data_IF_705336080782
#
_entry.id   IF_705336080782
#
_cell.length_a   1.000
_cell.length_b   1.000
_cell.length_c   1.000
_cell.angle_alpha   90.00
_cell.angle_beta   90.00
_cell.angle_gamma   90.00
#
_symmetry.space_group_name_H-M   'P 1'
#
loop_
_entity.id
_entity.type
_entity.pdbx_description
1 polymer ?
#
# COMPACT_ATOMS: atom_id res chain seq x y z
N UNK A 1 -26.89 6.09 -0.50
CA UNK A 1 -28.36 6.86 -0.98
C UNK A 1 -29.02 6.89 0.10
N UNK A 2 -28.99 5.95 0.83
CA UNK A 2 -30.18 6.20 2.24
C UNK A 2 -29.63 7.43 3.42
N UNK A 3 -28.82 7.50 3.65
CA UNK A 3 -28.17 8.60 4.57
C UNK A 3 -28.09 9.59 4.07
N UNK A 4 -28.12 10.15 2.55
CA UNK A 4 -27.73 11.42 1.72
C UNK A 4 -30.02 11.91 2.59
N UNK A 5 -31.14 10.75 2.42
CA UNK A 5 -32.27 10.87 2.29
C UNK A 5 -32.60 11.51 3.46
N UNK A 6 -31.99 10.45 4.51
CA UNK A 6 -32.11 10.62 5.87
C UNK A 6 -31.56 12.17 6.51
N UNK A 7 -30.70 12.67 5.55
CA UNK A 7 -29.94 14.19 6.09
C UNK A 7 -30.96 15.20 5.44
N UNK A 8 -31.33 14.85 4.50
CA UNK A 8 -32.21 15.85 4.05
C UNK A 8 -33.65 15.65 4.55
N UNK A 9 -34.35 14.77 4.83
CA UNK A 9 -35.35 14.26 6.18
C UNK A 9 -35.50 15.39 7.10
N UNK A 10 -33.79 15.36 8.00
CA UNK A 10 -34.01 15.85 8.90
C UNK A 10 -33.57 17.41 8.50
N UNK A 11 -33.03 17.94 7.83
CA UNK A 11 -32.76 19.39 7.42
C UNK A 11 -34.39 19.90 7.26
N UNK A 12 -35.00 19.21 6.05
CA UNK A 12 -37.05 19.35 5.71
C UNK A 12 -37.51 19.66 7.11
N UNK A 13 -36.99 18.51 7.98
CA UNK A 13 -38.32 19.35 9.23
C UNK A 13 -37.72 19.93 10.75
N UNK A 14 -36.25 20.25 10.39
CA UNK A 14 -35.89 21.52 11.08
C UNK A 14 -36.50 22.47 10.47
N UNK A 15 -36.71 22.44 9.55
CA UNK A 15 -36.68 23.87 8.57
C UNK A 15 -38.59 24.05 8.72
N UNK A 16 -39.38 23.18 8.93
CA UNK A 16 -40.38 22.78 9.26
C UNK A 16 -41.30 23.33 10.85
N UNK A 17 -40.16 22.72 11.64
CA UNK A 17 -40.17 23.08 13.10
C UNK A 17 -40.57 24.74 13.13
N UNK A 18 -39.03 24.94 12.95
CA UNK A 18 -38.78 26.22 12.46
C UNK A 18 -40.30 27.13 12.40
N UNK A 19 -40.36 26.92 10.88
CA UNK A 19 -41.26 27.88 10.69
C UNK A 19 -42.76 27.70 11.35
N UNK A 20 -43.05 26.64 12.22
CA UNK A 20 -44.79 26.46 13.00
C UNK A 20 -44.14 27.29 14.20
N UNK A 21 -42.64 27.19 14.79
CA UNK A 21 -42.55 28.31 16.16
C UNK A 21 -42.55 29.61 15.74
N UNK A 22 -41.67 30.19 14.59
CA UNK A 22 -42.03 31.10 14.11
C UNK A 22 -43.22 31.71 13.44
N UNK A 23 -44.13 30.98 13.66
CA UNK A 23 -45.69 31.54 13.64
C UNK A 23 -46.85 31.55 14.55
N UNK A 24 -46.40 30.86 15.64
CA UNK A 24 -46.70 31.05 17.59
C UNK A 24 -46.48 32.51 17.97
N UNK A 25 -45.71 32.99 17.90
CA UNK A 25 -45.20 33.95 18.48
C UNK A 25 -45.35 35.48 17.59
N UNK A 26 -46.57 36.01 18.13
CA UNK A 26 -47.26 37.33 17.57
C UNK A 26 -46.60 38.35 18.04
N UNK A 27 -45.73 38.54 18.22
CA UNK A 27 -45.18 39.44 19.42
C UNK A 27 -43.77 40.31 18.61
N UNK A 28 -43.31 39.93 17.42
CA UNK A 28 -41.52 40.95 17.41
C UNK A 28 -41.67 41.09 15.63
N UNK A 29 -42.16 41.81 15.22
CA UNK A 29 -42.69 41.61 13.71
C UNK A 29 -41.83 41.78 12.41
N UNK A 30 -41.24 42.93 12.48
CA UNK A 30 -40.24 43.40 11.50
C UNK A 30 -38.92 42.93 11.64
N UNK A 31 -38.19 43.13 12.62
CA UNK A 31 -37.00 43.16 12.63
C UNK A 31 -36.07 41.39 12.95
N UNK A 32 -36.91 41.31 13.35
CA UNK A 32 -36.52 39.51 13.69
C UNK A 32 -37.02 38.48 12.13
N UNK A 33 -37.42 39.26 11.39
CA UNK A 33 -37.85 38.19 10.12
C UNK A 33 -36.47 38.06 9.53
N UNK A 34 -35.98 39.37 9.55
CA UNK A 34 -34.61 39.18 8.61
C UNK A 34 -33.28 38.88 9.21
N UNK A 35 -33.40 38.66 10.76
CA UNK A 35 -32.30 37.55 11.29
C UNK A 35 -32.38 36.04 11.09
N UNK A 36 -33.63 35.51 11.06
CA UNK A 36 -34.83 34.47 10.47
C UNK A 36 -34.23 34.18 9.45
N UNK A 37 -34.45 34.93 8.21
CA UNK A 37 -33.74 34.72 6.83
C UNK A 37 -32.50 34.41 6.97
N UNK A 38 -31.42 35.46 7.38
CA UNK A 38 -29.95 35.50 7.87
C UNK A 38 -29.77 33.75 8.32
N UNK A 39 -30.21 33.63 9.38
CA UNK A 39 -30.06 32.37 10.34
C UNK A 39 -30.13 31.08 9.08
N UNK A 40 -31.37 31.40 8.51
CA UNK A 40 -31.53 30.22 7.31
C UNK A 40 -30.52 29.67 6.34
N UNK A 41 -30.10 30.88 5.85
CA UNK A 41 -29.35 31.17 4.97
C UNK A 41 -27.99 31.31 5.32
N UNK A 42 -27.47 31.09 6.67
CA UNK A 42 -26.55 30.40 6.80
C UNK A 42 -26.40 29.14 6.90
N UNK A 43 -27.01 28.34 7.62
CA UNK A 43 -27.31 27.09 7.74
C UNK A 43 -27.20 26.30 6.69
N UNK A 44 -28.32 26.99 5.14
CA UNK A 44 -28.66 26.16 4.34
C UNK A 44 -26.75 26.43 3.94
N UNK A 45 -26.20 27.34 3.52
CA UNK A 45 -25.16 27.40 2.98
C UNK A 45 -23.90 26.61 3.49
N UNK A 46 -24.15 26.14 5.01
CA UNK A 46 -23.24 25.35 5.57
C UNK A 46 -23.46 24.21 5.28
N UNK A 47 -25.11 23.38 5.26
CA UNK A 47 -25.17 22.21 4.84
C UNK A 47 -24.96 21.91 2.85
N UNK A 48 -25.16 22.88 2.16
CA UNK A 48 -24.67 23.23 0.75
C UNK A 48 -23.33 22.74 0.64
N UNK A 49 -21.98 23.81 1.23
CA UNK A 49 -20.97 23.10 1.78
C UNK A 49 -20.46 21.84 2.13
N UNK A 50 -21.15 21.27 2.97
CA UNK A 50 -20.79 20.05 3.45
C UNK A 50 -21.17 19.20 2.45
N UNK A 51 -22.59 19.23 1.84
CA UNK A 51 -22.77 17.79 0.65
C UNK A 51 -21.41 18.19 -0.46
N UNK A 52 -21.69 19.07 -1.10
CA UNK A 52 -20.07 19.14 -2.19
C UNK A 52 -19.14 19.04 -1.69
N UNK A 53 -18.48 19.21 -0.52
CA UNK A 53 -17.15 18.42 -0.03
C UNK A 53 -17.09 17.68 0.14
N UNK A 54 -18.10 16.16 0.71
CA UNK A 54 -18.71 15.30 0.88
C UNK A 54 -18.44 14.25 -0.57
N UNK A 55 -19.33 15.27 -1.51
CA UNK A 55 -19.41 14.67 -3.19
C UNK A 55 -17.71 14.59 -3.71
N UNK A 56 -17.15 15.27 -3.42
CA UNK A 56 -16.02 15.77 -3.99
C UNK A 56 -14.95 15.36 -3.34
N UNK A 57 -15.13 14.99 -2.27
CA UNK A 57 -13.89 13.89 -1.52
C UNK A 57 -14.82 12.40 -2.20
N UNK A 58 -15.71 12.03 -1.94
CA UNK A 58 -15.76 10.72 -2.60
C UNK A 58 -15.69 10.59 -3.98
N UNK A 59 -15.59 12.03 -4.98
CA UNK A 59 -14.85 11.44 -6.44
C UNK A 59 -13.40 11.58 -6.34
N UNK A 60 -13.19 12.23 -5.61
CA UNK A 60 -11.36 12.15 -4.88
C UNK A 60 -10.54 10.47 -4.49
N UNK A 61 -11.40 10.02 -3.67
CA UNK A 61 -11.58 8.58 -3.50
C UNK A 61 -11.78 8.06 -4.38
N UNK A 62 -12.33 7.84 -5.16
CA UNK A 62 -12.79 6.80 -6.54
C UNK A 62 -11.76 6.97 -7.54
N UNK A 63 -11.33 8.37 -7.91
CA UNK A 63 -10.22 9.13 -8.59
C UNK A 63 -9.03 8.07 -8.93
N UNK A 64 -8.33 7.94 -6.76
CA UNK A 64 -7.32 7.67 -6.45
C UNK A 64 -7.15 6.37 -6.56
N UNK A 65 -8.13 5.67 -6.02
CA UNK A 65 -8.43 4.25 -6.24
C UNK A 65 -8.39 3.72 -7.80
N UNK A 66 -8.91 4.29 -8.67
CA UNK A 66 -8.99 3.70 -10.22
C UNK A 66 -7.42 4.19 -10.72
N UNK A 67 -7.26 5.30 -9.86
CA UNK A 67 -5.45 5.61 -10.58
C UNK A 67 -4.22 4.13 -9.87
N UNK A 68 -4.46 3.91 -8.61
CA UNK A 68 -4.03 3.19 -7.69
C UNK A 68 -4.49 1.68 -8.63
N UNK A 69 -5.55 1.28 -8.99
CA UNK A 69 -5.76 0.03 -9.47
C UNK A 69 -4.65 -0.31 -11.10
N UNK A 70 -4.36 0.92 -11.94
CA UNK A 70 -3.64 0.89 -13.18
C UNK A 70 -2.28 0.91 -12.45
N UNK A 71 -1.78 1.45 -11.37
CA UNK A 71 -0.78 1.45 -11.05
C UNK A 71 -0.24 0.13 -10.68
N UNK A 72 -1.10 -0.61 -10.45
CA UNK A 72 -0.79 -2.09 -9.30
C UNK A 72 -1.11 -3.43 -10.53
N UNK A 73 -1.54 -2.83 -11.54
CA UNK A 73 -1.63 -3.89 -13.01
C UNK A 73 0.29 -3.69 -13.62
N UNK A 74 0.48 -2.60 -13.07
CA UNK A 74 2.03 -2.27 -13.67
C UNK A 74 2.60 -3.06 -12.93
N UNK A 75 2.54 -2.85 -11.46
CA UNK A 75 3.56 -3.26 -10.48
C UNK A 75 3.53 -4.61 -10.20
N UNK A 76 2.32 -5.28 -10.78
CA UNK A 76 1.94 -6.80 -10.67
C UNK A 76 2.78 -7.62 -11.21
N UNK A 77 3.04 -6.86 -12.62
CA UNK A 77 4.20 -7.67 -13.71
C UNK A 77 5.31 -7.57 -13.01
N UNK A 78 5.93 -6.84 -12.54
CA UNK A 78 7.09 -6.16 -12.01
C UNK A 78 7.42 -7.00 -11.04
N UNK A 79 6.70 -7.27 -10.22
CA UNK A 79 6.55 -7.82 -8.87
C UNK A 79 6.83 -9.83 -9.17
N UNK A 80 6.15 -10.16 -10.50
CA UNK A 80 6.01 -11.29 -10.69
C UNK A 80 7.28 -12.02 -11.07
N UNK A 81 8.38 -10.89 -11.64
CA UNK A 81 9.89 -10.89 -12.32
C UNK A 81 10.57 -10.88 -11.10
N UNK A 82 10.35 -10.12 -10.22
CA UNK A 82 11.30 -9.87 -9.33
C UNK A 82 11.33 -10.97 -7.70
N UNK A 83 9.77 -11.50 -8.28
CA UNK A 83 9.89 -12.81 -7.11
C UNK A 83 10.39 -13.83 -8.03
N UNK A 84 10.43 -14.32 -9.01
CA UNK A 84 11.43 -15.11 -9.09
C UNK A 84 13.06 -15.19 -9.67
N UNK A 85 13.60 -14.33 -9.26
CA UNK A 85 14.61 -14.01 -9.19
C UNK A 85 15.28 -14.02 -7.66
N UNK A 86 14.29 -13.15 -6.30
CA UNK A 86 14.30 -13.68 -5.42
C UNK A 86 14.42 -14.80 -5.16
N UNK A 87 13.25 -15.99 -5.30
CA UNK A 87 12.90 -17.34 -5.00
C UNK A 87 14.77 -17.98 -5.54
N UNK A 88 15.03 -17.56 -6.52
CA UNK A 88 16.73 -18.03 -7.25
C UNK A 88 17.25 -17.53 -5.75
N UNK A 89 17.38 -16.63 -5.32
CA UNK A 89 18.47 -16.45 -4.25
C UNK A 89 18.36 -16.74 -3.09
N UNK A 90 16.43 -17.15 -2.92
CA UNK A 90 15.97 -17.83 -1.34
C UNK A 90 17.11 -19.49 -1.73
N UNK A 91 16.28 -20.13 -3.03
CA UNK A 91 17.07 -21.48 -2.84
C UNK A 91 18.69 -20.89 -3.30
N UNK A 92 19.41 -20.09 -3.32
CA UNK A 92 20.84 -20.80 -3.12
C UNK A 92 21.30 -20.50 -1.51
N UNK A 93 20.30 -19.25 -1.19
CA UNK A 93 20.94 -19.08 0.52
C UNK A 93 20.81 -20.25 1.31
N UNK A 94 19.59 -21.27 1.15
CA UNK A 94 18.80 -22.45 2.22
C UNK A 94 20.12 -23.22 1.19
N UNK A 95 20.45 -23.98 0.19
CA UNK A 95 21.45 -24.47 -0.13
C UNK A 95 22.68 -24.54 0.62
N UNK A 96 23.35 -22.87 0.53
CA UNK A 96 24.51 -22.96 1.45
C UNK A 96 24.40 -22.43 2.88
N UNK A 97 23.36 -22.76 3.18
CA UNK A 97 23.16 -23.13 4.98
C UNK A 97 23.66 -24.31 5.26
N UNK A 98 23.39 -25.37 4.46
CA UNK A 98 23.16 -26.63 4.63
C UNK A 98 24.54 -27.32 4.44
N UNK A 99 25.36 -26.29 3.04
CA UNK A 99 27.19 -26.58 3.34
C UNK A 99 27.81 -25.48 3.32
N UNK A 100 29.34 -25.74 3.49
CA UNK A 100 29.85 -24.71 3.48
C UNK A 100 30.52 -23.99 2.15
N UNK A 101 30.13 -23.08 1.70
CA UNK A 101 30.19 -22.62 0.20
C UNK A 101 31.02 -22.35 -0.34
N UNK A 102 32.08 -22.41 -1.22
CA UNK A 102 33.14 -21.92 -1.34
C UNK A 102 32.69 -20.85 -2.13
N UNK A 103 34.36 -19.59 -2.17
CA UNK A 103 34.37 -18.38 -2.76
C UNK A 103 33.80 -18.13 -4.02
N UNK A 104 33.53 -18.93 -4.69
CA UNK A 104 33.15 -18.59 -5.94
C UNK A 104 31.56 -18.84 -6.11
N UNK A 105 30.81 -20.20 -4.94
CA UNK A 105 29.39 -19.71 -4.66
C UNK A 105 28.99 -18.84 -4.03
N UNK A 106 29.70 -18.05 -3.13
CA UNK A 106 29.52 -16.88 -2.17
C UNK A 106 29.42 -15.04 -3.49
N UNK A 107 29.91 -15.70 -4.51
CA UNK A 107 30.16 -14.95 -6.06
C UNK A 107 28.61 -14.99 -6.27
N UNK A 108 28.11 -15.94 -6.36
CA UNK A 108 26.97 -16.27 -7.40
C UNK A 108 25.90 -15.65 -6.40
N UNK A 109 25.75 -16.09 -4.93
CA UNK A 109 24.48 -15.14 -4.16
C UNK A 109 25.01 -13.88 -4.08
N UNK A 110 26.17 -13.15 -4.09
CA UNK A 110 25.98 -11.68 -4.09
C UNK A 110 25.46 -11.38 -5.21
N UNK A 111 25.56 -12.16 -6.11
CA UNK A 111 25.04 -11.18 -7.87
C UNK A 111 23.59 -11.25 -7.95
N UNK A 112 23.07 -12.69 -7.34
CA UNK A 112 21.73 -12.71 -7.70
C UNK A 112 20.84 -11.71 -6.48
N UNK A 113 21.86 -11.54 -5.27
CA UNK A 113 20.87 -10.55 -4.67
C UNK A 113 21.31 -9.21 -5.03
N UNK A 114 22.19 -9.01 -5.54
CA UNK A 114 22.47 -7.39 -6.25
C UNK A 114 21.53 -7.12 -7.36
N UNK A 115 21.57 -8.03 -8.58
CA UNK A 115 20.02 -8.49 -9.07
C UNK A 115 18.81 -7.63 -8.47
N UNK A 116 18.16 -8.67 -7.31
CA UNK A 116 16.85 -8.36 -7.00
C UNK A 116 16.94 -6.87 -6.59
N UNK A 117 18.17 -6.52 -5.82
CA UNK A 117 18.13 -5.05 -5.47
C UNK A 117 17.75 -3.93 -6.54
N UNK A 118 18.71 -4.56 -7.60
CA UNK A 118 18.55 -3.20 -8.88
C UNK A 118 16.84 -3.46 -9.31
N UNK A 119 16.40 -4.34 -8.94
CA UNK A 119 14.81 -4.57 -9.27
C UNK A 119 14.01 -3.50 -8.58
N UNK A 120 14.54 -2.53 -7.58
CA UNK A 120 13.97 -1.49 -6.74
C UNK A 120 12.64 -1.39 -7.21
N UNK A 121 11.29 -1.12 -6.83
CA UNK A 121 10.74 -0.46 -7.09
C UNK A 121 10.18 1.50 -7.06
N UNK A 122 10.52 2.21 -8.40
CA UNK A 122 10.65 3.70 -7.57
C UNK A 122 9.35 3.83 -6.70
N UNK A 123 10.40 4.94 -6.08
CA UNK A 123 9.04 5.75 -5.06
C UNK A 123 7.62 6.26 -5.56
N UNK A 124 7.84 7.11 -6.45
CA UNK A 124 6.56 7.38 -7.03
C UNK A 124 5.33 6.22 -7.51
N UNK A 125 5.82 5.32 -7.67
CA UNK A 125 4.89 3.83 -8.28
C UNK A 125 4.20 3.44 -7.23
N UNK A 126 5.63 3.43 -5.51
CA UNK A 126 4.51 2.70 -4.70
C UNK A 126 3.75 3.99 -3.62
N UNK A 127 3.85 5.06 -3.92
CA UNK A 127 3.21 6.14 -3.58
C UNK A 127 1.39 6.08 -4.26
N UNK A 128 1.85 5.78 -5.67
CA UNK A 128 0.16 4.86 -6.28
C UNK A 128 -0.11 4.55 -6.04
N UNK A 129 0.03 3.29 -5.21
CA UNK A 129 -0.43 1.97 -4.83
C UNK A 129 -1.09 2.05 -2.94
N UNK A 130 -0.19 3.40 -2.59
CA UNK A 130 -0.64 3.79 -1.43
C UNK A 130 -2.80 3.72 -1.05
N UNK A 131 -3.21 4.11 -1.78
CA UNK A 131 -5.25 3.91 -1.85
C UNK A 131 -5.05 2.02 -2.27
N UNK A 132 -4.68 1.32 -2.18
CA UNK A 132 -4.70 -0.04 -2.27
C UNK A 132 -4.98 -0.37 -0.81
N UNK A 133 -6.12 -1.47 -0.62
CA UNK A 133 -6.31 -2.27 0.72
C UNK A 133 -4.72 -3.12 0.67
N UNK A 134 -4.90 -3.18 2.53
CA UNK A 134 -4.05 -4.00 2.67
C UNK A 134 -2.29 -3.52 2.73
N UNK A 135 -2.29 -2.50 3.14
CA UNK A 135 -1.12 -2.20 3.34
C UNK A 135 0.12 -2.65 2.03
N UNK A 136 -0.35 -2.92 0.64
CA UNK A 136 0.80 -3.10 -0.87
C UNK A 136 1.67 -2.76 -0.63
N UNK A 137 1.86 -1.04 -0.61
CA UNK A 137 3.06 -0.42 -0.36
C UNK A 137 3.99 -0.66 0.26
N UNK A 138 3.17 -0.60 1.84
CA UNK A 138 4.47 -0.81 2.90
C UNK A 138 5.03 -2.53 2.71
N UNK A 139 4.30 -3.46 2.52
CA UNK A 139 4.86 -5.02 2.15
C UNK A 139 5.70 -4.68 1.29
N UNK A 140 5.99 -4.12 0.09
CA UNK A 140 6.54 -4.07 -0.99
C UNK A 140 7.72 -2.97 -0.08
N UNK A 141 7.61 -2.06 0.59
CA UNK A 141 8.59 -1.42 0.70
C UNK A 141 9.69 -2.18 2.15
N UNK A 142 9.33 -3.01 2.84
CA UNK A 142 9.84 -3.57 3.59
C UNK A 142 10.42 -4.73 2.77
N UNK A 143 9.85 -5.44 2.32
CA UNK A 143 10.44 -6.58 1.32
C UNK A 143 11.74 -6.39 0.49
N UNK A 144 12.07 -4.89 -0.04
CA UNK A 144 13.15 -4.31 -0.17
C UNK A 144 14.10 -3.90 0.62
N UNK A 145 13.45 -3.48 2.00
CA UNK A 145 14.40 -3.11 3.09
C UNK A 145 15.24 -4.67 3.58
N UNK A 146 14.17 -5.32 3.53
CA UNK A 146 15.28 -7.18 3.63
C UNK A 146 16.43 -7.68 2.92
N UNK A 147 15.68 -6.87 1.68
CA UNK A 147 16.57 -7.35 -0.10
C UNK A 147 17.76 -6.49 0.16
N UNK A 148 17.95 -5.19 0.63
CA UNK A 148 18.74 -4.07 0.88
C UNK A 148 19.56 -4.41 2.17
N UNK A 149 19.31 -4.99 3.47
CA UNK A 149 20.11 -5.51 4.43
C UNK A 149 20.86 -6.41 4.21
N UNK A 150 20.41 -7.52 3.18
CA UNK A 150 21.38 -8.55 2.85
C UNK A 150 22.77 -7.90 2.21
N UNK A 151 21.93 -7.26 0.96
CA UNK A 151 22.69 -6.78 -0.17
C UNK A 151 24.05 -5.96 0.80
N UNK A 152 23.63 -5.10 1.77
CA UNK A 152 25.00 -4.30 2.54
C UNK A 152 25.78 -4.93 3.27
N UNK A 153 25.02 -6.20 3.90
CA UNK A 153 25.41 -7.26 4.42
C UNK A 153 26.48 -8.07 3.82
N UNK A 154 25.99 -8.47 2.65
CA UNK A 154 26.80 -9.59 1.51
C UNK A 154 28.22 -8.94 1.22
N UNK A 155 27.72 -7.28 0.63
CA UNK A 155 28.86 -6.57 -0.20
C UNK A 155 29.68 -5.58 0.53
N UNK A 156 29.32 -5.40 1.28
CA UNK A 156 29.68 -4.51 2.53
C UNK A 156 31.08 -5.12 3.13
N UNK A 157 30.95 -6.32 3.44
CA UNK A 157 32.20 -7.52 4.15
C UNK A 157 32.75 -8.90 2.74
N UNK A 158 32.18 -8.57 1.52
CA UNK A 158 32.73 -9.22 0.58
C UNK A 158 34.00 -10.46 0.52
N UNK A 159 35.19 -9.13 0.68
CA UNK A 159 36.54 -9.33 1.10
C UNK A 159 36.63 -10.23 2.23
N UNK A 160 36.14 -9.75 3.15
CA UNK A 160 35.95 -10.08 4.64
C UNK A 160 35.53 -11.99 4.80
N UNK A 161 34.17 -11.90 4.40
CA UNK A 161 33.64 -13.44 3.97
C UNK A 161 34.37 -14.32 3.45
N UNK A 162 35.11 -13.94 1.99
CA UNK A 162 35.61 -14.78 1.98
C UNK A 162 36.99 -15.93 2.68
N UNK A 163 37.05 -14.57 4.03
CA UNK A 163 38.44 -14.95 5.09
C UNK A 163 37.60 -16.07 6.04
N UNK A 164 36.60 -16.04 6.34
CA UNK A 164 35.77 -16.01 7.50
C UNK A 164 36.37 -17.40 7.66
N UNK A 165 36.25 -17.67 8.90
CA UNK A 165 35.90 -19.49 9.57
C UNK A 165 34.14 -20.24 8.86
N UNK A 166 34.40 -21.17 8.65
CA UNK A 166 32.75 -21.91 8.22
C UNK A 166 31.37 -21.61 9.26
N UNK A 167 32.13 -21.39 10.77
CA UNK A 167 31.35 -21.18 11.87
C UNK A 167 30.37 -19.58 11.32
N UNK A 168 31.08 -18.72 11.14
CA UNK A 168 30.96 -17.28 11.24
C UNK A 168 29.99 -16.43 9.63
N UNK A 169 31.08 -17.38 8.57
CA UNK A 169 29.91 -17.99 7.34
C UNK A 169 28.89 -17.99 7.20
N UNK A 170 28.91 -18.87 8.39
CA UNK A 170 27.09 -20.03 8.14
C UNK A 170 26.29 -19.26 8.54
N UNK A 171 26.62 -18.16 10.02
CA UNK A 171 25.84 -17.78 10.94
C UNK A 171 25.16 -16.45 9.87
N UNK A 172 25.96 -16.08 9.03
CA UNK A 172 25.97 -14.47 8.02
C UNK A 172 24.80 -15.35 7.27
N UNK A 173 24.62 -16.37 6.19
CA UNK A 173 24.23 -16.95 5.18
C UNK A 173 22.72 -17.52 5.99
N UNK A 174 22.97 -18.01 6.96
CA UNK A 174 21.60 -17.92 7.89
C UNK A 174 20.39 -16.81 8.00
N UNK A 175 20.86 -15.87 9.04
CA UNK A 175 20.70 -14.58 8.29
C UNK A 175 19.73 -13.98 7.43
N UNK A 176 20.99 -14.56 6.08
CA UNK A 176 20.53 -13.97 4.80
C UNK A 176 19.60 -14.08 4.56
N UNK A 177 19.09 -16.11 4.70
CA UNK A 177 18.69 -16.63 4.26
C UNK A 177 17.04 -16.30 5.28
N UNK A 178 17.18 -16.14 5.89
CA UNK A 178 16.01 -15.66 6.92
C UNK A 178 15.13 -14.29 6.10
N UNK A 179 16.00 -13.43 5.86
CA UNK A 179 15.70 -12.04 5.64
C UNK A 179 14.99 -12.21 4.03
N UNK A 180 15.54 -13.18 3.24
CA UNK A 180 15.32 -13.33 1.77
C UNK A 180 13.98 -14.56 1.91
N UNK A 181 13.73 -14.59 2.97
CA UNK A 181 12.75 -15.64 2.81
C UNK A 181 11.15 -14.59 3.38
N UNK A 182 11.48 -14.04 4.29
CA UNK A 182 10.82 -13.01 4.53
C UNK A 182 10.35 -11.63 3.52
N UNK A 183 11.46 -11.33 2.57
CA UNK A 183 11.00 -10.46 1.68
C UNK A 183 10.17 -11.29 0.53
N UNK A 184 10.48 -12.51 0.48
CA UNK A 184 9.47 -13.27 -0.56
C UNK A 184 8.13 -13.60 -0.36
N UNK A 185 7.73 -13.56 1.30
CA UNK A 185 6.75 -13.61 1.66
C UNK A 185 6.16 -12.72 1.78
N UNK A 186 6.64 -11.30 1.99
CA UNK A 186 5.86 -9.79 1.95
C UNK A 186 5.79 -9.74 -0.17
N UNK A 187 6.40 -9.71 -0.88
CA UNK A 187 6.12 -9.84 -2.17
C UNK A 187 5.17 -10.80 -2.68
N UNK A 188 5.06 -11.91 -2.68
CA UNK A 188 4.05 -12.78 -2.65
C UNK A 188 2.61 -12.18 -1.85
N UNK A 189 2.75 -12.05 -1.09
CA UNK A 189 0.90 -11.25 -0.23
C UNK A 189 1.32 -9.94 -1.26
N UNK A 190 1.76 -9.22 -1.23
CA UNK A 190 1.71 -7.87 -2.23
C UNK A 190 1.51 -8.00 -3.25
N UNK A 191 2.05 -9.37 -3.91
CA UNK A 191 1.83 -9.60 -5.82
C UNK A 191 -0.05 -10.14 -5.69
N UNK A 192 -0.44 -11.05 -4.94
CA UNK A 192 -1.69 -11.12 -4.61
C UNK A 192 -2.66 -10.04 -4.13
N UNK A 193 -2.11 -9.21 -3.58
CA UNK A 193 -2.98 -7.89 -3.21
C UNK A 193 -2.86 -6.80 -4.56
N UNK A 194 -2.00 -6.52 -5.29
CA UNK A 194 -1.96 -5.75 -6.32
C UNK A 194 -3.17 -6.73 -7.82
N UNK A 195 -2.70 -8.32 -7.95
CA UNK A 195 -3.58 -8.74 -8.62
C UNK A 195 -4.66 -8.99 -8.11
N UNK A 196 -5.40 -8.96 -7.13
CA UNK A 196 -7.02 -8.90 -6.47
C UNK A 196 -7.20 -7.30 -7.09
N UNK A 197 -6.73 -6.00 -6.53
CA UNK A 197 -7.04 -4.84 -6.91
C UNK A 197 -7.17 -4.66 -8.51
N UNK A 198 -6.59 -5.45 -9.46
CA UNK A 198 -6.64 -5.24 -10.80
C UNK A 198 -7.52 -6.65 -11.58
N UNK A 199 -8.08 -7.35 -10.80
CA UNK A 199 -9.21 -8.36 -11.18
C UNK A 199 -7.87 -9.14 -12.61
N UNK A 200 -6.84 -8.82 -12.64
CA UNK A 200 -5.98 -9.48 -13.61
C UNK A 200 -5.68 -10.61 -12.85
N UNK A 201 -5.47 -12.03 -13.32
CA UNK A 201 -4.90 -13.04 -13.17
C UNK A 201 -3.40 -12.62 -13.60
N UNK A 202 -2.43 -12.53 -13.19
CA UNK A 202 -1.00 -12.67 -13.80
C UNK A 202 -0.63 -14.19 -13.10
N UNK A 203 -0.41 -14.76 -14.33
CA UNK A 203 -0.11 -16.44 -14.15
C UNK A 203 1.44 -16.33 -13.72
N UNK A 204 1.88 -16.66 -12.42
CA UNK A 204 3.08 -16.62 -12.12
C UNK A 204 3.22 -18.63 -12.45
N UNK A 205 4.71 -18.58 -13.01
CA UNK A 205 4.69 -20.16 -13.43
C UNK A 205 5.24 -20.69 -12.04
N UNK A 206 4.02 -21.69 -11.22
CA UNK A 206 4.13 -22.56 -10.46
C UNK A 206 5.81 -22.89 -10.15
N UNK A 207 6.19 -23.27 -8.83
CA UNK A 207 7.57 -23.59 -9.02
C UNK A 207 7.46 -25.35 -9.29
N UNK A 208 8.38 -25.84 -10.82
CA UNK A 208 8.46 -27.31 -11.16
C UNK A 208 8.58 -27.60 -10.14
N UNK A 209 7.66 -28.95 -9.71
CA UNK A 209 7.96 -30.06 -8.71
C UNK A 209 9.14 -30.86 -9.44
N UNK A 210 9.63 -30.62 -7.78
CA UNK A 210 11.49 -31.43 -7.56
C UNK A 210 11.42 -32.93 -8.21
#
# INVERSE_FOLDING_TARGET
MRGMLLGAALALLGLALGFVLATKVDAVAEAKWWDLMTAFGTVGAVVVALVISERTRRQQVAESRAKAGLAAASVAVHLASVRIDLGVAVRYSKLFTSMDPNPEQMDDICEEVERVNAMAIPYEELLALTPLPNDCAEKISAAFACVRLVHARLLGRRAEVKRWAGEERMNLLQFCHEQLEQAEDLLKQAHDDCAHATKVKVYVPDERPE
#
